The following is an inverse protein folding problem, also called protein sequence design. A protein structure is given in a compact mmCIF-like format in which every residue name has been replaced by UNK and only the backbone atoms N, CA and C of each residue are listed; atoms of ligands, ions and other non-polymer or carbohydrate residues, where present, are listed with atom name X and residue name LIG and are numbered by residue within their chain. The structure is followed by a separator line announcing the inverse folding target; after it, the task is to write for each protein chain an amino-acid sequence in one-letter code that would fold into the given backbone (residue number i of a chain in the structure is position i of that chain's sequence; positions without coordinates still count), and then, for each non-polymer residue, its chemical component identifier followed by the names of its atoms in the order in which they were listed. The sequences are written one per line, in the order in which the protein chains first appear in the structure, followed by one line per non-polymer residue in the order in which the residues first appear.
data_IF_253004838067
#
_entry.id   IF_253004838067
#
_cell.length_a   1.000
_cell.length_b   1.000
_cell.length_c   1.000
_cell.angle_alpha   90.00
_cell.angle_beta   90.00
_cell.angle_gamma   90.00
#
_symmetry.space_group_name_H-M   'P 1'
#
loop_
_entity.id
_entity.type
_entity.pdbx_description
1 polymer ?
#
# COMPACT_ATOMS: atom_id res chain seq x y z
N UNK A 1 -11.85 4.32 20.98
CA UNK A 1 -12.61 4.38 20.06
C UNK A 1 -11.78 3.75 18.95
N UNK A 2 -11.79 2.68 18.24
CA UNK A 2 -10.83 2.81 16.69
C UNK A 2 -11.33 3.38 15.85
N UNK A 3 -10.06 3.94 14.95
CA UNK A 3 -10.47 5.51 14.06
C UNK A 3 -9.83 4.47 12.82
N UNK A 4 -10.81 4.67 11.65
CA UNK A 4 -10.98 4.11 10.00
C UNK A 4 -10.46 5.28 9.33
N UNK A 5 -9.57 5.18 8.49
CA UNK A 5 -9.51 6.02 7.55
C UNK A 5 -10.42 5.95 6.73
N UNK A 6 -10.90 7.17 6.37
CA UNK A 6 -11.87 7.41 4.99
C UNK A 6 -11.96 6.66 3.84
N UNK A 7 -10.83 6.41 3.65
CA UNK A 7 -10.34 5.64 2.22
C UNK A 7 -9.23 4.50 2.66
N UNK A 8 -9.81 3.62 2.45
CA UNK A 8 -8.44 2.48 2.93
C UNK A 8 -8.63 1.53 2.06
N UNK A 9 -7.74 1.38 0.80
CA UNK A 9 -7.63 0.10 0.12
C UNK A 9 -6.12 -0.42 0.37
N UNK A 10 -6.52 -1.67 -0.64
CA UNK A 10 -5.53 -2.83 -0.42
C UNK A 10 -5.37 -3.41 -2.07
N UNK A 11 -3.53 -2.91 -2.59
CA UNK A 11 -3.34 -3.31 -3.78
C UNK A 11 -2.55 -3.89 -3.56
N UNK A 12 -2.69 -5.54 -4.29
CA UNK A 12 -2.40 -6.75 -3.98
C UNK A 12 -2.14 -7.36 -5.92
N UNK A 13 -0.05 -7.74 -5.60
CA UNK A 13 -0.08 -8.57 -6.62
C UNK A 13 -0.71 -9.62 -7.03
N UNK A 14 -0.56 -10.10 -8.26
CA UNK A 14 -1.36 -11.85 -8.29
C UNK A 14 -0.19 -12.56 -8.49
N UNK A 15 0.74 -12.02 -8.39
CA UNK A 15 1.88 -13.35 -8.25
C UNK A 15 2.13 -13.58 -6.74
N UNK A 16 2.58 -14.02 -5.89
CA UNK A 16 2.93 -14.51 -4.68
C UNK A 16 3.81 -14.26 -3.99
N UNK A 17 4.00 -13.13 -3.21
CA UNK A 17 5.75 -12.40 -2.95
C UNK A 17 5.44 -12.15 -0.92
N UNK A 18 5.70 -12.93 -0.37
CA UNK A 18 5.34 -12.76 0.66
C UNK A 18 5.33 -11.58 2.02
N UNK A 19 6.93 -10.89 1.61
CA UNK A 19 7.09 -9.85 1.72
C UNK A 19 7.96 -9.12 0.73
N UNK A 20 8.12 -7.88 1.08
CA UNK A 20 8.79 -6.99 -0.19
C UNK A 20 10.38 -7.39 0.31
N UNK A 21 10.63 -8.02 1.12
CA UNK A 21 12.05 -7.86 1.52
C UNK A 21 12.47 -9.47 0.44
N UNK A 22 11.37 -10.49 0.13
CA UNK A 22 11.97 -11.49 -0.56
C UNK A 22 11.48 -11.22 -1.99
N UNK A 23 11.17 -10.16 -2.54
CA UNK A 23 11.21 -9.81 -3.55
C UNK A 23 12.91 -9.72 -4.23
N UNK A 24 12.18 -10.39 -5.88
CA UNK A 24 13.74 -10.35 -6.49
C UNK A 24 13.87 -8.86 -7.71
N UNK A 25 14.91 -8.77 -8.45
CA UNK A 25 14.80 -8.52 -9.26
C UNK A 25 14.13 -8.66 -10.31
N UNK A 26 13.74 -9.91 -10.89
CA UNK A 26 12.42 -10.41 -11.60
C UNK A 26 11.00 -10.00 -11.32
N UNK A 27 10.73 -9.40 -9.88
CA UNK A 27 9.50 -8.61 -9.42
C UNK A 27 9.93 -6.96 -10.22
N UNK A 28 10.68 -6.64 -10.28
CA UNK A 28 10.65 -4.83 -10.92
C UNK A 28 9.80 -4.57 -11.28
N UNK A 29 9.46 -5.28 -12.34
CA UNK A 29 7.99 -4.77 -13.59
C UNK A 29 6.78 -4.37 -12.49
N UNK A 30 6.77 -6.00 -11.82
CA UNK A 30 5.06 -6.28 -10.73
C UNK A 30 4.96 -4.76 -9.92
N UNK A 31 6.92 -4.61 -9.36
CA UNK A 31 6.44 -3.45 -8.08
C UNK A 31 6.44 -2.11 -8.40
N UNK A 32 6.57 -1.84 -9.70
CA UNK A 32 6.96 -0.51 -10.62
C UNK A 32 5.47 -0.20 -10.69
N UNK A 33 4.98 -1.85 -11.28
CA UNK A 33 3.20 -1.56 -12.00
C UNK A 33 2.46 -1.17 -10.78
N UNK A 34 2.50 -1.87 -9.40
CA UNK A 34 1.60 -1.64 -8.08
C UNK A 34 1.93 -0.11 -7.65
N UNK A 35 2.60 0.94 -7.94
CA UNK A 35 2.89 2.21 -7.84
C UNK A 35 2.03 2.73 -8.50
N UNK A 36 2.09 2.19 -10.02
CA UNK A 36 1.27 2.93 -10.39
C UNK A 36 0.21 2.67 -10.69
N UNK A 37 -0.26 1.78 -10.67
CA UNK A 37 -1.62 1.63 -9.97
C UNK A 37 -2.49 2.04 -9.03
N UNK A 38 -1.36 2.20 -7.81
CA UNK A 38 -1.82 3.36 -7.03
C UNK A 38 -2.29 4.92 -7.29
N UNK A 39 -1.81 5.13 -8.01
CA UNK A 39 -2.02 6.83 -8.66
C UNK A 39 -2.98 6.48 -9.09
N UNK A 40 -2.91 5.69 -10.58
CA UNK A 40 -4.39 5.94 -11.53
C UNK A 40 -5.57 5.58 -10.51
N UNK A 41 -5.48 4.37 -9.01
CA UNK A 41 -7.09 4.11 -8.61
C UNK A 41 -7.24 6.16 -7.42
N UNK A 42 -6.18 6.26 -7.17
CA UNK A 42 -6.12 8.03 -6.47
C UNK A 42 -6.82 8.54 -7.33
N UNK A 43 -6.98 9.17 -8.56
CA UNK A 43 -7.11 9.46 -9.71
C UNK A 43 -8.51 9.28 -9.95
N UNK A 44 -9.25 7.96 -10.11
CA UNK A 44 -10.43 7.51 -10.40
C UNK A 44 -11.51 7.96 -8.83
N UNK A 45 -10.79 7.72 -7.98
CA UNK A 45 -11.30 8.07 -6.87
C UNK A 45 -11.54 9.44 -6.19
N UNK A 46 -10.88 10.25 -7.67
CA UNK A 46 -10.91 11.84 -6.97
C UNK A 46 -10.17 12.29 -4.76
N UNK A 47 -9.32 11.74 -5.23
CA UNK A 47 -8.67 11.60 -3.89
C UNK A 47 -7.62 12.61 -3.50
N UNK A 48 -7.69 13.92 -4.96
CA UNK A 48 -7.21 14.85 -5.53
C UNK A 48 -5.67 15.22 -4.97
N UNK A 49 -5.14 14.02 -5.39
CA UNK A 49 -3.39 13.72 -5.73
C UNK A 49 -2.87 13.91 -4.14
N UNK A 50 -3.73 13.20 -3.14
CA UNK A 50 -3.69 13.37 -2.33
C UNK A 50 -3.78 11.64 -0.84
N UNK A 51 -2.68 11.04 -1.12
CA UNK A 51 -2.46 9.81 -0.57
C UNK A 51 -1.66 9.57 0.43
N UNK A 52 -1.50 8.29 1.03
CA UNK A 52 -0.55 7.66 1.65
C UNK A 52 -0.37 6.59 1.24
N UNK A 53 0.73 5.68 0.56
CA UNK A 53 0.85 4.09 0.97
C UNK A 53 1.69 3.57 1.80
N UNK A 54 1.59 2.77 2.22
CA UNK A 54 2.02 1.90 3.20
C UNK A 54 2.50 0.74 2.52
N UNK A 55 3.50 0.10 3.07
CA UNK A 55 3.68 -1.20 3.15
C UNK A 55 4.57 -1.98 4.13
N UNK A 56 3.92 -2.74 5.11
CA UNK A 56 4.38 -3.95 6.26
C UNK A 56 5.54 -4.75 5.88
N UNK A 57 6.75 -4.66 6.07
CA UNK A 57 7.35 -6.06 5.71
C UNK A 57 7.97 -6.38 6.92
N UNK A 58 7.08 -7.54 7.27
CA UNK A 58 7.39 -8.77 8.36
C UNK A 58 6.39 -8.07 9.64
N UNK A 59 6.15 -9.27 10.52
CA UNK A 59 4.95 -9.39 11.41
C UNK A 59 5.51 -8.01 12.78
N UNK A 60 6.59 -7.97 13.12
CA UNK A 60 7.45 -7.18 13.78
C UNK A 60 6.89 -5.24 13.53
N UNK A 61 6.56 -5.43 11.80
CA UNK A 61 6.57 -4.01 11.38
C UNK A 61 4.40 -4.26 10.99
N UNK A 62 4.01 -5.37 11.60
CA UNK A 62 2.52 -5.08 11.58
C UNK A 62 1.82 -5.94 10.27
N UNK A 63 2.85 -6.46 9.49
CA UNK A 63 2.48 -7.27 8.60
C UNK A 63 1.56 -8.80 9.08
N UNK A 64 0.36 -8.95 8.72
CA UNK A 64 -0.34 -9.99 9.52
C UNK A 64 -0.57 -11.21 8.96
N UNK A 65 -0.32 -11.00 6.86
CA UNK A 65 -0.82 -11.13 5.95
C UNK A 65 0.35 -11.62 5.13
N UNK A 66 1.11 -12.62 5.19
CA UNK A 66 2.37 -13.15 3.74
C UNK A 66 2.27 -13.03 2.54
N UNK A 67 1.40 -12.19 2.26
CA UNK A 67 1.11 -11.75 0.49
C UNK A 67 1.18 -10.69 0.48
N UNK A 68 2.54 -9.71 0.20
CA UNK A 68 2.85 -8.41 -0.73
C UNK A 68 1.75 -7.62 -0.94
N UNK A 69 1.20 -6.70 0.10
CA UNK A 69 0.07 -5.42 -0.38
C UNK A 69 0.57 -4.58 0.03
N UNK A 70 0.10 -2.95 -0.42
CA UNK A 70 0.05 -2.09 -0.46
C UNK A 70 -1.29 -1.28 0.44
N UNK A 71 -1.11 -0.53 1.48
CA UNK A 71 -2.25 0.31 1.32
C UNK A 71 -1.92 1.24 1.08
N UNK A 72 -3.20 2.03 0.67
CA UNK A 72 -3.65 3.17 0.15
C UNK A 72 -4.22 3.96 1.35
N UNK A 73 -4.65 5.05 1.72
CA UNK A 73 -4.75 5.66 2.55
C UNK A 73 -5.07 7.14 2.12
N UNK A 74 -6.32 7.43 2.89
CA UNK A 74 -6.97 9.15 2.18
C UNK A 74 -7.85 9.46 3.20
N UNK A 75 -8.18 10.48 2.92
CA UNK A 75 -9.26 11.25 2.93
C UNK A 75 -9.42 12.04 4.56
N UNK A 76 -8.66 12.19 4.74
CA UNK A 76 -8.16 13.13 5.80
C UNK A 76 -6.72 13.75 5.73
N UNK A 77 -6.60 14.77 6.83
CA UNK A 77 -4.92 15.15 6.85
C UNK A 77 -4.42 13.87 7.09
N UNK A 78 -2.87 13.34 6.86
CA UNK A 78 -1.99 12.50 7.47
C UNK A 78 -0.70 13.57 8.30
N UNK A 79 -0.58 12.98 9.28
CA UNK A 79 0.62 13.81 9.97
C UNK A 79 1.80 13.25 9.93
N UNK A 80 2.83 13.84 10.10
CA UNK A 80 3.94 12.81 10.28
C UNK A 80 4.57 13.23 11.77
N UNK A 81 5.39 12.32 11.94
CA UNK A 81 5.86 11.20 11.77
C UNK A 81 4.68 10.11 11.49
N UNK A 82 4.83 8.97 10.26
CA UNK A 82 3.75 8.64 9.81
C UNK A 82 3.53 7.08 10.46
N UNK A 83 4.45 6.72 11.67
CA UNK A 83 3.70 5.50 12.49
C UNK A 83 3.70 5.90 14.06
#
# INVERSE_FOLDING_TARGET
MYKRQPTHLLIIPKKVIPKLSDASNEDQEILGHLMLVAGKIADQLNLDETFRLVVNNGAKAGQSVFHLHLHLISGRPLNWPPG
#
